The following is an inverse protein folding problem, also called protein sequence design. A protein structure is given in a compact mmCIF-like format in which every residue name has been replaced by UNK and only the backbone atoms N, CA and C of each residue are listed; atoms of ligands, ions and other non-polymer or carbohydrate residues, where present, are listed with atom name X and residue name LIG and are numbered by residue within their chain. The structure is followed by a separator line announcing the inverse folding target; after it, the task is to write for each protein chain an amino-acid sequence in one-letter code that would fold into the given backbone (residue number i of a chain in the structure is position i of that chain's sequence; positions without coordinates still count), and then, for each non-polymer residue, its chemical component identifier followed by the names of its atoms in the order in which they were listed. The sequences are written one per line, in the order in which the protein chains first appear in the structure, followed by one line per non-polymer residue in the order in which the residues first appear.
data_IF_084362775128
#
_entry.id   IF_084362775128
#
_cell.length_a   1.000
_cell.length_b   1.000
_cell.length_c   1.000
_cell.angle_alpha   90.00
_cell.angle_beta   90.00
_cell.angle_gamma   90.00
#
_symmetry.space_group_name_H-M   'P 1'
#
loop_
_entity.id
_entity.type
_entity.pdbx_description
1 polymer ?
#
# COMPACT_ATOMS: atom_id res chain seq x y z
N UNK A 1 -5.48 1.08 0.53
CA UNK A 1 -6.26 1.72 1.71
C UNK A 1 -6.25 3.38 1.28
N UNK A 2 -7.41 3.55 0.36
CA UNK A 2 -7.45 5.12 0.60
C UNK A 2 -8.78 5.24 1.81
N UNK A 3 -8.48 5.32 2.80
CA UNK A 3 -9.12 5.90 4.15
C UNK A 3 -9.25 7.43 3.56
N UNK A 4 -10.76 7.48 2.96
CA UNK A 4 -11.34 8.68 2.88
C UNK A 4 -12.56 8.97 3.96
N UNK A 5 -12.53 8.12 5.15
CA UNK A 5 -12.65 8.40 6.27
C UNK A 5 -11.43 9.71 6.46
N UNK A 6 -11.72 10.79 7.10
CA UNK A 6 -10.54 11.93 7.20
C UNK A 6 -9.74 10.95 8.44
N UNK A 7 -9.17 9.99 8.22
CA UNK A 7 -7.90 9.67 9.03
C UNK A 7 -6.91 10.89 8.66
N UNK A 8 -7.01 12.01 9.76
CA UNK A 8 -6.42 12.86 10.63
C UNK A 8 -5.44 12.06 11.14
N UNK A 9 -4.35 10.92 10.38
CA UNK A 9 -3.57 10.74 11.01
C UNK A 9 -2.33 12.02 11.24
N UNK A 10 -2.65 12.84 12.14
CA UNK A 10 -1.71 13.70 12.51
C UNK A 10 -0.15 12.54 13.18
N UNK A 11 0.35 12.62 11.68
CA UNK A 11 1.75 12.27 12.67
C UNK A 11 2.73 13.12 13.44
N UNK A 12 2.03 13.02 14.70
CA UNK A 12 2.88 13.27 15.75
C UNK A 12 4.10 12.82 15.56
N UNK A 13 5.15 13.84 15.27
CA UNK A 13 6.12 13.34 15.63
C UNK A 13 7.08 12.94 16.65
N UNK A 14 6.97 12.09 17.08
CA UNK A 14 7.46 11.50 18.06
C UNK A 14 9.12 11.41 17.94
N UNK A 15 9.66 12.42 17.57
CA UNK A 15 11.34 12.24 17.29
C UNK A 15 12.43 11.32 16.37
N UNK A 16 13.07 11.80 15.76
CA UNK A 16 13.85 10.68 15.56
C UNK A 16 15.19 10.21 16.57
N UNK A 17 15.20 9.23 16.93
CA UNK A 17 15.58 8.25 18.00
C UNK A 17 17.25 7.95 17.86
N UNK A 18 18.05 8.76 18.06
CA UNK A 18 19.57 7.85 18.26
C UNK A 18 19.61 8.02 20.19
N UNK A 19 19.67 6.48 20.53
CA UNK A 19 19.55 6.49 22.34
C UNK A 19 20.13 4.93 22.64
N UNK A 20 21.50 5.40 23.88
CA UNK A 20 21.74 4.54 24.19
C UNK A 20 20.37 3.50 25.43
N UNK A 21 20.94 2.47 25.90
CA UNK A 21 19.58 1.76 26.39
C UNK A 21 19.50 2.50 27.94
N UNK A 22 18.25 2.56 28.83
CA UNK A 22 18.01 3.54 30.20
C UNK A 22 17.92 2.22 30.88
N UNK A 23 18.14 2.58 32.36
CA UNK A 23 17.93 1.42 33.49
C UNK A 23 16.21 1.41 33.80
N UNK A 24 15.86 2.79 34.06
CA UNK A 24 14.52 3.34 33.84
C UNK A 24 13.90 3.43 32.09
N UNK A 25 12.60 3.30 31.55
CA UNK A 25 11.91 3.63 30.62
C UNK A 25 11.53 5.13 30.78
N UNK A 26 12.20 6.43 29.99
CA UNK A 26 11.22 7.41 29.78
C UNK A 26 9.71 7.02 29.36
N UNK A 27 8.72 7.73 29.71
CA UNK A 27 7.49 7.87 29.53
C UNK A 27 7.41 8.52 27.99
N UNK A 28 6.42 7.95 27.51
CA UNK A 28 6.23 8.52 25.93
C UNK A 28 5.91 10.20 25.93
N UNK A 29 6.12 10.84 25.37
CA UNK A 29 5.83 12.16 25.09
C UNK A 29 4.73 12.53 25.09
N UNK A 30 3.92 13.59 25.82
CA UNK A 30 2.33 13.51 25.58
C UNK A 30 2.45 14.47 24.09
N UNK A 31 1.43 13.63 23.87
CA UNK A 31 0.10 14.38 22.89
C UNK A 31 -0.37 15.78 22.76
N UNK A 32 0.38 16.18 21.48
CA UNK A 32 -0.12 18.06 21.43
C UNK A 32 -1.76 18.47 21.37
N UNK A 33 -1.75 19.69 22.31
CA UNK A 33 -2.71 20.13 22.70
C UNK A 33 -3.87 20.03 21.46
N UNK A 34 -5.13 20.11 21.73
CA UNK A 34 -6.31 20.39 20.92
C UNK A 34 -6.37 21.29 19.71
N UNK A 35 -5.79 22.10 20.34
CA UNK A 35 -5.62 23.28 19.55
C UNK A 35 -4.68 23.29 18.60
N UNK A 36 -3.12 23.05 18.85
CA UNK A 36 -2.34 22.83 17.89
C UNK A 36 -2.85 21.41 16.63
N UNK A 37 -3.45 20.64 17.64
CA UNK A 37 -4.01 19.43 16.16
C UNK A 37 -4.94 19.95 15.46
N UNK A 38 -5.95 21.07 16.03
CA UNK A 38 -6.64 21.57 15.04
C UNK A 38 -6.06 22.63 14.23
N UNK A 39 -5.12 23.22 14.54
CA UNK A 39 -4.11 24.23 13.31
C UNK A 39 -3.72 23.13 12.33
N UNK A 40 -3.41 21.85 12.17
CA UNK A 40 -2.76 21.36 11.45
C UNK A 40 -3.47 20.48 10.48
N UNK A 41 -4.59 19.45 11.18
CA UNK A 41 -5.75 19.92 10.30
C UNK A 41 -5.93 20.80 9.46
N UNK A 42 -6.26 21.73 9.55
CA UNK A 42 -7.10 22.94 8.94
C UNK A 42 -6.00 23.32 7.81
N UNK A 43 -4.73 22.40 7.85
CA UNK A 43 -3.87 22.78 6.40
C UNK A 43 -4.38 21.67 5.64
N UNK A 44 -4.70 20.96 6.11
CA UNK A 44 -5.14 20.29 4.69
C UNK A 44 -4.30 18.55 5.01
N UNK A 45 -4.95 17.72 4.42
CA UNK A 45 -4.50 16.59 4.02
C UNK A 45 -3.82 16.44 2.96
N UNK A 46 -2.22 15.31 3.10
CA UNK A 46 -1.42 15.18 2.38
C UNK A 46 -2.35 14.37 0.82
N UNK A 47 -1.71 15.38 0.19
CA UNK A 47 -2.26 14.63 -1.40
C UNK A 47 -1.31 13.42 -2.14
N UNK A 48 -2.09 11.99 -1.99
CA UNK A 48 -1.87 11.10 -2.86
C UNK A 48 -1.23 11.18 -3.90
N UNK A 49 -0.05 11.23 -4.50
CA UNK A 49 0.71 11.14 -6.09
C UNK A 49 0.62 9.73 -6.41
N UNK A 50 0.02 9.19 -7.07
CA UNK A 50 -0.04 7.56 -7.39
C UNK A 50 1.67 7.56 -8.21
N UNK A 51 2.32 6.65 -8.15
CA UNK A 51 3.63 6.42 -8.99
C UNK A 51 3.26 6.42 -10.43
N UNK A 52 2.41 5.68 -10.79
CA UNK A 52 1.87 5.30 -11.88
C UNK A 52 2.13 4.05 -12.35
N UNK A 53 2.16 3.89 -14.00
CA UNK A 53 2.18 2.16 -14.05
C UNK A 53 3.46 2.61 -15.75
N UNK A 54 3.91 1.93 -15.57
CA UNK A 54 5.21 1.42 -16.77
C UNK A 54 4.56 1.63 -17.78
N UNK A 55 5.22 2.44 -19.36
CA UNK A 55 4.33 2.80 -20.78
C UNK A 55 4.88 0.40 -21.59
N UNK A 56 5.58 0.15 -20.44
CA UNK A 56 5.69 -1.50 -21.30
C UNK A 56 4.85 -2.33 -20.63
N UNK A 57 4.11 -2.00 -19.63
CA UNK A 57 3.20 -2.53 -18.77
C UNK A 57 1.92 -2.43 -20.12
N UNK A 58 1.46 -1.28 -20.63
CA UNK A 58 0.57 -0.60 -20.80
C UNK A 58 0.51 -1.38 -23.33
N UNK A 59 1.38 -1.20 -22.93
CA UNK A 59 1.77 -1.43 -24.40
C UNK A 59 1.91 -3.18 -24.72
N UNK A 60 2.32 -4.29 -23.66
CA UNK A 60 2.37 -5.18 -23.66
C UNK A 60 0.37 -5.79 -23.47
N UNK A 61 0.00 -4.88 -22.71
CA UNK A 61 -1.66 -5.23 -22.40
C UNK A 61 -2.04 -4.87 -24.04
N UNK A 62 -1.89 -3.80 -24.75
CA UNK A 62 -2.51 -3.87 -25.88
C UNK A 62 -2.15 -4.41 -27.24
N UNK A 63 -1.50 -5.48 -27.14
CA UNK A 63 -0.88 -6.97 -27.65
C UNK A 63 -1.52 -8.64 -27.43
N UNK A 64 -2.48 -7.97 -26.28
CA UNK A 64 -3.59 -9.32 -25.80
C UNK A 64 -4.49 -9.55 -26.71
N UNK A 65 -4.92 -10.35 -27.29
CA UNK A 65 -6.08 -10.76 -28.09
C UNK A 65 -6.97 -11.81 -27.81
N UNK A 66 -8.29 -11.76 -28.76
CA UNK A 66 -9.20 -12.23 -28.10
C UNK A 66 -10.28 -12.38 -27.37
N UNK A 67 -10.36 -13.10 -26.10
CA UNK A 67 -11.37 -12.53 -24.79
C UNK A 67 -10.57 -11.27 -24.00
N UNK A 68 -9.45 -11.03 -24.27
CA UNK A 68 -8.37 -10.18 -23.39
C UNK A 68 -8.63 -8.84 -24.22
N UNK A 69 -9.26 -8.77 -25.73
CA UNK A 69 -8.84 -7.67 -26.54
C UNK A 69 -9.44 -6.40 -25.98
N UNK A 70 -8.72 -5.10 -25.76
CA UNK A 70 -9.34 -4.07 -24.88
C UNK A 70 -8.91 -4.20 -23.64
N UNK A 71 -8.36 -4.66 -22.88
CA UNK A 71 -8.35 -4.81 -21.81
C UNK A 71 -7.36 -3.14 -21.08
N UNK A 72 -6.49 -3.17 -21.90
CA UNK A 72 -5.72 -1.83 -21.67
C UNK A 72 -6.62 -0.36 -21.35
N UNK A 73 -7.96 -0.29 -22.41
CA UNK A 73 -8.70 0.27 -21.74
C UNK A 73 -9.41 0.41 -20.39
N UNK A 74 -9.53 -0.73 -20.05
CA UNK A 74 -10.54 -1.09 -18.98
C UNK A 74 -9.35 -0.81 -17.89
N UNK A 75 -8.10 -0.61 -17.71
CA UNK A 75 -7.35 -0.68 -16.51
C UNK A 75 -7.51 0.56 -15.77
N UNK A 76 -6.84 0.91 -14.33
CA UNK A 76 -7.38 2.12 -13.84
C UNK A 76 -5.74 2.44 -13.24
N UNK A 77 -5.20 2.80 -14.29
CA UNK A 77 -3.67 3.66 -13.97
C UNK A 77 -3.71 4.55 -12.91
N UNK A 78 -4.35 5.18 -12.90
CA UNK A 78 -4.78 6.50 -11.22
C UNK A 78 -4.87 5.22 -10.07
N UNK A 79 -5.26 4.18 -10.03
CA UNK A 79 -5.31 3.04 -8.38
C UNK A 79 -4.53 1.89 -8.73
N UNK A 80 -3.24 2.12 -9.13
CA UNK A 80 -2.37 1.08 -9.41
C UNK A 80 -1.42 1.53 -8.27
N UNK A 81 -1.13 0.09 -8.06
CA UNK A 81 0.36 0.32 -6.49
C UNK A 81 0.93 -0.90 -7.26
N UNK A 82 2.39 -0.18 -7.05
CA UNK A 82 3.45 -0.75 -6.96
C UNK A 82 4.37 -1.08 -5.86
N UNK A 83 5.40 -2.13 -5.89
CA UNK A 83 6.10 -2.72 -4.55
C UNK A 83 7.86 -2.13 -5.47
N UNK A 84 7.90 -1.52 -4.44
CA UNK A 84 9.15 -1.26 -5.24
C UNK A 84 10.60 -2.23 -3.57
N UNK A 85 11.61 -2.54 -4.36
CA UNK A 85 12.19 -3.01 -3.43
C UNK A 85 13.38 -1.95 -2.34
N UNK A 86 13.70 -2.00 -1.39
CA UNK A 86 14.65 -1.86 -0.86
C UNK A 86 16.20 -1.55 -1.89
N UNK A 87 16.86 -0.19 -2.15
CA UNK A 87 17.00 0.01 -4.05
C UNK A 87 16.43 0.32 -4.77
N UNK A 88 15.20 0.62 -4.98
CA UNK A 88 14.43 1.39 -5.77
C UNK A 88 13.83 0.62 -6.55
N UNK A 89 13.93 -1.17 -7.22
CA UNK A 89 14.16 -2.04 -7.92
C UNK A 89 12.52 -1.90 -7.96
N UNK A 90 11.97 -2.01 -9.41
CA UNK A 90 10.56 -2.36 -9.51
C UNK A 90 10.11 -3.94 -9.70
N UNK A 91 9.32 -4.71 -8.43
CA UNK A 91 9.34 -5.95 -8.17
C UNK A 91 8.05 -6.09 -8.99
N UNK A 92 6.86 -5.14 -8.87
CA UNK A 92 5.62 -5.94 -8.94
C UNK A 92 4.67 -4.33 -9.26
N UNK A 93 3.56 -4.38 -9.84
CA UNK A 93 2.73 -3.12 -10.46
C UNK A 93 1.39 -4.11 -10.21
N UNK A 94 0.71 -3.61 -9.33
CA UNK A 94 -1.02 -4.63 -9.50
C UNK A 94 -2.03 -2.94 -10.18
N UNK A 95 -2.05 -3.56 -11.34
CA UNK A 95 -3.42 -2.75 -11.79
C UNK A 95 -4.67 -3.00 -11.67
N UNK A 96 -5.49 -2.32 -10.80
CA UNK A 96 -6.88 -2.72 -10.95
C UNK A 96 -7.76 -2.60 -12.13
N UNK A 97 -9.16 -2.62 -12.67
CA UNK A 97 -9.88 -2.41 -13.14
C UNK A 97 -10.67 -0.93 -12.77
N UNK A 98 -10.66 -0.03 -13.38
CA UNK A 98 -11.69 1.33 -13.54
C UNK A 98 -12.98 0.84 -12.67
N UNK A 99 -13.57 1.40 -12.04
CA UNK A 99 -14.79 1.35 -11.28
C UNK A 99 -15.01 -0.17 -10.67
N UNK A 100 -13.77 -0.40 -10.09
CA UNK A 100 -13.81 -1.60 -9.30
C UNK A 100 -13.94 -2.33 -8.19
N UNK A 101 -14.25 -1.20 -7.45
CA UNK A 101 -15.36 -0.81 -6.13
C UNK A 101 -16.48 -1.32 -6.45
N UNK A 102 -17.18 -0.97 -7.58
CA UNK A 102 -18.57 -1.47 -8.00
C UNK A 102 -18.56 -2.12 -8.94
N UNK A 103 -17.93 -2.26 -9.38
CA UNK A 103 -17.92 -3.79 -10.38
C UNK A 103 -18.57 -5.09 -9.39
N UNK A 104 -19.79 -5.71 -10.07
CA UNK A 104 -20.00 -7.14 -9.81
C UNK A 104 -18.65 -8.23 -9.55
N UNK A 105 -18.48 -8.92 -9.09
CA UNK A 105 -17.32 -10.41 -8.92
C UNK A 105 -18.35 -11.53 -9.10
N UNK A 106 -18.88 -11.19 -10.67
CA UNK A 106 -19.97 -12.35 -10.70
C UNK A 106 -18.92 -12.85 -12.52
N UNK A 107 -19.03 -14.02 -12.83
CA UNK A 107 -18.17 -14.43 -13.94
C UNK A 107 -19.19 -13.94 -15.12
N UNK A 108 -18.53 -12.92 -16.03
CA UNK A 108 -18.85 -12.38 -17.21
C UNK A 108 -17.93 -12.78 -18.70
N UNK A 109 -16.94 -13.77 -18.36
CA UNK A 109 -16.40 -14.02 -19.77
C UNK A 109 -16.02 -15.59 -19.75
N UNK A 110 -15.93 -16.20 -20.76
CA UNK A 110 -15.96 -17.46 -20.76
C UNK A 110 -13.88 -17.53 -21.15
N UNK A 111 -13.33 -18.09 -20.25
CA UNK A 111 -11.78 -18.07 -20.44
C UNK A 111 -11.40 -18.82 -21.78
N UNK A 112 -10.01 -18.87 -22.33
CA UNK A 112 -9.39 -19.51 -23.26
C UNK A 112 -9.42 -21.05 -23.33
N UNK A 113 -9.83 -21.77 -21.59
CA UNK A 113 -9.74 -22.73 -21.39
C UNK A 113 -11.22 -23.24 -20.97
N UNK A 114 -11.94 -22.61 -21.49
CA UNK A 114 -13.27 -22.64 -21.28
C UNK A 114 -14.31 -22.69 -20.10
N UNK A 115 -13.38 -22.21 -18.96
CA UNK A 115 -14.04 -21.82 -17.42
C UNK A 115 -14.78 -20.39 -17.29
N UNK A 116 -15.55 -20.53 -16.61
CA UNK A 116 -16.42 -18.92 -16.51
C UNK A 116 -15.34 -18.70 -15.36
N UNK A 117 -14.97 -16.99 -16.10
CA UNK A 117 -14.05 -15.91 -15.39
C UNK A 117 -14.72 -14.77 -15.75
N UNK A 118 -13.97 -13.98 -14.46
CA UNK A 118 -14.16 -12.31 -14.79
C UNK A 118 -12.23 -11.69 -14.93
N UNK A 119 -12.48 -11.05 -15.90
CA UNK A 119 -11.25 -9.84 -15.93
C UNK A 119 -11.22 -9.11 -14.00
N UNK A 120 -10.24 -8.89 -13.35
CA UNK A 120 -10.10 -8.18 -12.53
C UNK A 120 -9.24 -6.72 -12.48
N UNK A 121 -8.07 -7.30 -13.04
CA UNK A 121 -7.28 -6.07 -13.82
C UNK A 121 -6.05 -6.78 -14.26
N UNK A 122 -5.25 -6.28 -13.83
CA UNK A 122 -3.36 -6.41 -15.01
C UNK A 122 -2.66 -6.24 -13.44
N UNK A 123 -1.38 -7.11 -13.94
CA UNK A 123 -0.13 -6.71 -13.03
C UNK A 123 0.96 -7.15 -13.93
N UNK A 124 1.92 -6.42 -13.55
CA UNK A 124 3.48 -6.13 -14.35
C UNK A 124 4.71 -6.39 -13.39
N UNK A 125 5.51 -7.55 -13.98
CA UNK A 125 6.63 -8.48 -12.89
C UNK A 125 7.21 -8.33 -13.67
N UNK A 126 8.12 -7.45 -13.80
CA UNK A 126 9.70 -7.50 -14.64
C UNK A 126 10.12 -8.13 -14.96
N UNK A 127 10.86 -9.09 -13.69
CA UNK A 127 11.40 -10.05 -13.82
C UNK A 127 11.16 -11.36 -14.29
N UNK A 128 9.96 -11.43 -15.27
CA UNK A 128 9.67 -12.34 -15.86
C UNK A 128 9.97 -11.96 -17.54
N UNK A 129 10.55 -10.80 -17.98
CA UNK A 129 11.20 -10.33 -19.18
C UNK A 129 9.96 -10.07 -20.00
N UNK A 130 9.64 -10.77 -21.48
CA UNK A 130 8.65 -11.02 -22.30
C UNK A 130 7.12 -11.47 -21.98
N UNK A 131 7.37 -11.77 -20.58
CA UNK A 131 5.82 -12.45 -19.88
C UNK A 131 5.83 -11.44 -18.07
N UNK A 132 6.24 -10.40 -18.26
CA UNK A 132 6.20 -9.39 -17.47
C UNK A 132 4.80 -8.94 -17.52
N UNK A 133 3.96 -8.51 -18.19
CA UNK A 133 2.56 -8.51 -18.23
C UNK A 133 1.62 -9.55 -17.93
N UNK A 134 0.55 -9.50 -16.91
CA UNK A 134 -0.39 -10.35 -16.93
C UNK A 134 -1.99 -10.03 -16.65
N UNK A 135 -2.25 -10.65 -17.60
CA UNK A 135 -4.28 -10.16 -17.47
C UNK A 135 -4.65 -11.38 -15.82
N UNK A 136 -5.13 -10.30 -15.05
CA UNK A 136 -5.82 -11.07 -13.71
C UNK A 136 -6.98 -11.15 -14.25
N UNK A 137 -7.40 -12.34 -13.88
CA UNK A 137 -8.67 -13.21 -13.81
C UNK A 137 -9.00 -13.95 -13.19
N UNK A 138 -10.29 -13.96 -12.50
CA UNK A 138 -11.11 -14.87 -10.96
C UNK A 138 -11.89 -16.03 -12.22
N UNK A 139 -11.62 -17.43 -11.77
CA UNK A 139 -12.06 -18.29 -12.18
C UNK A 139 -12.98 -18.65 -11.40
N UNK A 140 -14.37 -19.10 -11.56
CA UNK A 140 -15.35 -19.57 -10.99
C UNK A 140 -15.87 -20.80 -10.74
N UNK A 141 -15.88 -21.55 -10.01
CA UNK A 141 -16.56 -22.61 -9.66
C UNK A 141 -17.68 -22.84 -9.22
N UNK A 142 -19.05 -22.75 -10.39
CA UNK A 142 -20.40 -22.91 -10.34
C UNK A 142 -20.11 -20.86 -10.57
N UNK A 143 -20.99 -20.20 -9.12
CA UNK A 143 -21.28 -19.11 -9.07
C UNK A 143 -20.00 -18.40 -7.89
N UNK A 144 -19.05 -19.33 -7.42
CA UNK A 144 -18.10 -19.03 -6.51
C UNK A 144 -16.75 -19.06 -7.08
N UNK A 145 -15.94 -17.71 -7.05
CA UNK A 145 -14.51 -17.55 -6.80
C UNK A 145 -13.88 -18.82 -6.47
N UNK A 146 -13.14 -19.63 -7.68
CA UNK A 146 -12.28 -20.68 -6.88
C UNK A 146 -10.35 -20.25 -7.34
N UNK A 147 -10.24 -19.84 -8.35
CA UNK A 147 -8.69 -19.76 -8.46
C UNK A 147 -8.50 -18.19 -9.27
N UNK A 148 -7.16 -17.46 -8.87
CA UNK A 148 -6.86 -16.47 -9.68
C UNK A 148 -5.95 -16.90 -10.67
N UNK A 149 -6.26 -16.87 -11.68
CA UNK A 149 -5.00 -16.61 -13.05
C UNK A 149 -4.28 -15.71 -13.21
N UNK A 150 -3.37 -15.35 -13.51
CA UNK A 150 -2.28 -14.81 -14.50
C UNK A 150 -1.84 -15.23 -15.83
N UNK A 151 -2.72 -14.61 -17.01
CA UNK A 151 -2.56 -14.75 -18.20
C UNK A 151 -1.13 -13.77 -18.83
N UNK A 152 -0.37 -14.40 -19.16
CA UNK A 152 0.73 -13.84 -20.14
C UNK A 152 0.69 -14.06 -21.38
N UNK A 153 -0.56 -14.88 -22.04
CA UNK A 153 -0.84 -15.18 -23.30
C UNK A 153 -2.54 -14.99 -23.58
N UNK A 154 -2.94 -15.42 -24.32
CA UNK A 154 -4.59 -15.71 -24.48
C UNK A 154 -4.35 -17.01 -24.22
N UNK A 155 -3.69 -17.86 -24.26
CA UNK A 155 -3.72 -19.26 -23.45
C UNK A 155 -3.19 -20.05 -22.42
N UNK A 156 -2.10 -19.26 -21.88
CA UNK A 156 -1.05 -19.56 -20.99
C UNK A 156 -1.27 -18.67 -19.85
N UNK A 157 -1.15 -19.19 -18.70
CA UNK A 157 -1.55 -18.58 -17.16
C UNK A 157 -0.69 -19.25 -16.20
N UNK A 158 -0.62 -18.72 -15.41
CA UNK A 158 -0.22 -18.57 -13.70
C UNK A 158 -1.18 -18.82 -13.33
N UNK A 159 -1.49 -20.10 -12.28
CA UNK A 159 -2.76 -20.14 -11.65
C UNK A 159 -2.26 -20.42 -10.34
N UNK A 160 -3.40 -19.23 -9.38
CA UNK A 160 -3.20 -18.88 -7.60
C UNK A 160 -4.16 -19.47 -7.12
N UNK A 161 -4.06 -20.07 -6.00
CA UNK A 161 -5.22 -20.18 -4.53
C UNK A 161 -5.61 -19.23 -4.34
N UNK A 162 -7.24 -18.48 -4.58
CA UNK A 162 -7.45 -16.92 -4.16
C UNK A 162 -7.72 -16.89 -2.76
N UNK A 163 -7.26 -15.71 -2.30
CA UNK A 163 -7.56 -15.94 -0.90
C UNK A 163 -8.39 -14.68 -0.93
N UNK A 164 -9.44 -14.94 -0.47
CA UNK A 164 -10.78 -13.40 -0.13
C UNK A 164 -10.94 -13.33 1.51
N UNK A 165 -11.21 -11.60 1.29
CA UNK A 165 -11.41 -11.10 2.23
C UNK A 165 -12.82 -9.98 1.96
N UNK A 166 -13.83 -10.17 3.00
CA UNK A 166 -14.77 -8.90 2.83
C UNK A 166 -15.02 -7.69 3.69
N UNK A 167 -14.85 -6.76 2.97
CA UNK A 167 -14.53 -5.34 3.79
C UNK A 167 -15.84 -5.26 4.54
N UNK A 168 -15.75 -5.02 5.66
CA UNK A 168 -16.91 -4.38 6.77
C UNK A 168 -17.81 -3.45 5.85
N UNK A 169 -19.22 -3.37 5.62
CA UNK A 169 -19.61 -2.23 5.13
C UNK A 169 -19.66 -1.00 5.91
N UNK A 170 -19.37 -0.46 6.75
CA UNK A 170 -19.03 0.35 7.51
C UNK A 170 -17.48 0.88 7.17
N UNK A 171 -16.69 -0.16 7.15
CA UNK A 171 -15.52 0.61 6.64
C UNK A 171 -15.39 1.29 4.92
N UNK A 172 -16.13 0.34 4.12
CA UNK A 172 -16.00 0.64 2.57
C UNK A 172 -16.37 2.13 2.38
N UNK A 173 -15.49 3.19 2.19
CA UNK A 173 -15.76 4.58 2.57
C UNK A 173 -15.87 4.48 0.75
N UNK A 174 -16.71 5.21 0.05
CA UNK A 174 -16.97 5.63 -1.50
C UNK A 174 -15.45 5.62 -2.51
N UNK A 175 -14.55 5.14 -1.54
CA UNK A 175 -13.39 5.50 -2.38
C UNK A 175 -12.22 4.53 -2.10
N UNK A 176 -12.48 3.17 -1.63
CA UNK A 176 -11.93 1.65 -1.45
C UNK A 176 -11.94 0.98 -2.62
N UNK A 177 -12.15 2.17 -3.77
CA UNK A 177 -11.74 1.01 -5.10
C UNK A 177 -10.17 0.86 -5.25
N UNK A 178 -9.74 0.00 -5.71
CA UNK A 178 -7.86 -0.07 -6.28
C UNK A 178 -7.60 -1.14 -6.25
N UNK A 179 -6.06 -1.57 -5.58
CA UNK A 179 -5.16 -2.72 -5.35
C UNK A 179 -4.80 -2.41 -4.35
N UNK A 180 -4.21 -3.20 -3.63
CA UNK A 180 -3.15 -3.46 -2.35
C UNK A 180 -1.71 -3.90 -2.75
N UNK A 181 -0.83 -3.97 -1.91
CA UNK A 181 0.12 -4.30 -2.54
C UNK A 181 0.87 -4.58 -0.72
N UNK A 182 1.31 -5.80 -0.48
CA UNK A 182 1.85 -5.99 1.15
C UNK A 182 2.88 -7.04 0.94
N UNK A 183 4.03 -7.13 1.35
CA UNK A 183 4.84 -8.39 1.73
C UNK A 183 4.36 -9.22 0.93
N UNK A 184 3.07 -10.03 1.85
CA UNK A 184 2.71 -11.26 1.32
C UNK A 184 2.16 -11.63 0.35
N UNK A 185 1.18 -10.43 0.34
CA UNK A 185 0.25 -10.15 -0.51
C UNK A 185 -0.29 -9.68 -1.54
N UNK A 186 -0.58 -9.36 -2.74
CA UNK A 186 -1.17 -8.46 -3.57
C UNK A 186 -2.62 -8.89 -3.97
N UNK A 187 -3.43 -7.78 -4.13
CA UNK A 187 -4.89 -7.72 -3.66
C UNK A 187 -5.61 -6.56 -5.02
N UNK A 188 -6.60 -6.96 -5.26
CA UNK A 188 -7.83 -6.10 -6.18
C UNK A 188 -8.95 -5.86 -5.25
N UNK A 189 -9.20 -4.98 -5.00
CA UNK A 189 -10.93 -4.39 -4.37
C UNK A 189 -11.63 -5.11 -5.73
N UNK A 190 -12.90 -5.59 -5.88
CA UNK A 190 -13.68 -5.90 -6.99
C UNK A 190 -15.08 -5.89 -5.89
N UNK A 191 -16.59 -5.00 -6.06
CA UNK A 191 -17.44 -5.56 -5.75
C UNK A 191 -17.65 -5.14 -4.21
N UNK A 192 -16.83 -4.41 -3.18
CA UNK A 192 -16.32 -4.52 -2.20
C UNK A 192 -15.96 -5.59 -1.38
N UNK A 193 -15.64 -6.66 -2.58
CA UNK A 193 -14.87 -7.58 -1.83
C UNK A 193 -13.11 -7.58 -2.61
N UNK A 194 -12.03 -8.36 -1.83
CA UNK A 194 -10.48 -8.05 -2.15
C UNK A 194 -10.32 -10.01 -2.99
N UNK A 195 -9.94 -9.78 -3.60
CA UNK A 195 -9.12 -10.53 -4.50
C UNK A 195 -7.95 -11.08 -4.20
N UNK A 196 -7.34 -12.10 -3.10
CA UNK A 196 -5.45 -11.61 -3.36
C UNK A 196 -5.27 -13.03 -3.53
N UNK A 197 -3.82 -12.59 -4.02
CA UNK A 197 -2.80 -13.94 -3.74
C UNK A 197 -1.41 -13.93 -3.50
N UNK A 198 -0.84 -14.81 -2.90
CA UNK A 198 0.34 -15.04 -2.71
C UNK A 198 0.95 -14.89 -4.08
N UNK A 199 2.55 -14.19 -4.08
CA UNK A 199 3.49 -14.33 -5.09
C UNK A 199 4.44 -15.64 -5.14
N UNK A 200 4.09 -16.45 -6.30
CA UNK A 200 4.67 -17.38 -6.83
C UNK A 200 6.42 -17.57 -6.64
N UNK A 201 6.99 -15.98 -7.22
CA UNK A 201 8.66 -16.46 -6.97
C UNK A 201 8.86 -15.41 -5.95
N UNK A 202 8.36 -15.52 -4.84
CA UNK A 202 9.03 -14.28 -3.89
C UNK A 202 10.43 -13.54 -4.06
N UNK A 203 11.51 -13.56 -4.42
CA UNK A 203 12.53 -13.04 -4.83
C UNK A 203 12.27 -12.47 -6.18
N UNK A 204 11.69 -12.91 -6.87
CA UNK A 204 10.94 -12.05 -8.04
C UNK A 204 10.44 -10.85 -7.99
N UNK A 205 9.82 -11.09 -6.81
CA UNK A 205 8.20 -10.04 -6.86
C UNK A 205 8.29 -8.93 -5.10
N UNK A 206 9.50 -9.56 -4.67
CA UNK A 206 9.36 -9.22 -2.99
C UNK A 206 11.02 -9.37 -3.07
N UNK A 207 11.31 -8.81 -2.01
CA UNK A 207 12.56 -8.52 -2.01
C UNK A 207 13.05 -9.55 -0.27
N UNK A 208 14.61 -9.04 -0.40
CA UNK A 208 15.26 -9.66 1.27
C UNK A 208 17.18 -8.72 1.03
N UNK A 209 17.05 -8.11 2.24
CA UNK A 209 16.53 -8.62 3.66
C UNK A 209 15.18 -7.90 3.27
N UNK A 210 13.89 -8.06 4.02
CA UNK A 210 12.57 -7.53 4.37
C UNK A 210 12.05 -6.81 4.81
N UNK A 211 11.29 -5.30 4.45
CA UNK A 211 10.85 -4.38 5.24
C UNK A 211 10.31 -4.52 6.71
N UNK A 212 10.30 -5.85 7.07
CA UNK A 212 9.86 -6.68 8.45
C UNK A 212 10.96 -5.82 9.10
N UNK A 213 12.27 -6.42 8.64
CA UNK A 213 14.08 -6.40 9.62
C UNK A 213 13.85 -4.74 9.56
N UNK A 214 13.89 -3.94 8.83
CA UNK A 214 13.77 -2.46 9.12
C UNK A 214 12.74 -1.72 10.43
N UNK A 215 11.21 -2.71 10.07
CA UNK A 215 10.10 -2.53 11.20
C UNK A 215 10.45 -3.03 12.64
N UNK A 216 10.83 -4.41 12.41
CA UNK A 216 11.14 -5.22 13.69
C UNK A 216 12.12 -4.47 14.28
N UNK A 217 13.70 -3.67 14.24
CA UNK A 217 14.44 -2.94 14.75
C UNK A 217 14.13 -2.29 15.35
N UNK A 218 12.95 -1.36 14.48
CA UNK A 218 12.87 -0.02 15.57
C UNK A 218 11.86 -0.25 16.11
N UNK A 219 10.72 -1.57 16.20
CA UNK A 219 9.50 -1.76 16.79
C UNK A 219 10.45 -2.16 18.77
N UNK A 220 11.37 -2.97 18.26
CA UNK A 220 12.49 -3.52 19.21
C UNK A 220 13.28 -2.37 19.90
N UNK A 221 13.58 -1.46 19.59
CA UNK A 221 14.38 -0.07 20.00
C UNK A 221 13.09 0.68 20.89
N UNK A 222 11.91 0.80 20.11
CA UNK A 222 11.07 1.67 20.37
C UNK A 222 10.22 0.84 22.18
N UNK A 223 10.22 -0.27 21.94
CA UNK A 223 9.62 -1.02 22.60
C UNK A 223 11.14 -1.08 23.75
N UNK A 224 11.86 -1.44 24.03
CA UNK A 224 12.92 -1.28 25.04
C UNK A 224 12.93 0.09 25.58
N UNK A 225 12.49 1.11 24.83
CA UNK A 225 12.88 2.13 25.52
C UNK A 225 11.72 2.89 25.95
N UNK A 226 10.66 2.31 25.55
CA UNK A 226 9.35 2.91 26.12
C UNK A 226 8.44 1.88 26.76
N UNK A 227 8.71 0.90 27.28
CA UNK A 227 8.50 -0.25 27.54
C UNK A 227 6.88 -0.49 27.03
N UNK A 228 6.92 -0.74 25.68
CA UNK A 228 5.90 -0.67 24.94
C UNK A 228 5.42 -1.82 24.79
N UNK A 229 3.66 -2.27 25.61
CA UNK A 229 2.92 -3.77 25.67
C UNK A 229 2.09 -3.91 24.35
N UNK A 230 2.12 -2.95 23.03
CA UNK A 230 1.64 -2.97 22.05
C UNK A 230 2.53 -3.91 20.90
N UNK A 231 1.75 -5.16 20.36
CA UNK A 231 2.54 -5.41 19.02
C UNK A 231 1.98 -5.13 17.60
N UNK A 232 2.83 -5.14 16.55
CA UNK A 232 2.46 -4.39 15.27
C UNK A 232 2.97 -5.78 14.33
N UNK A 233 2.24 -5.73 13.09
CA UNK A 233 2.30 -6.45 11.94
C UNK A 233 3.27 -6.42 11.18
N UNK A 234 4.38 -6.52 11.90
CA UNK A 234 6.07 -5.94 11.40
C UNK A 234 5.73 -7.27 10.12
N UNK A 235 5.82 -8.51 10.05
CA UNK A 235 5.68 -9.13 8.91
C UNK A 235 4.85 -8.67 7.34
N UNK A 236 3.96 -7.52 7.98
CA UNK A 236 3.28 -7.02 6.36
C UNK A 236 3.49 -5.63 6.54
N UNK A 237 4.91 -5.19 6.85
CA UNK A 237 5.61 -3.84 6.28
C UNK A 237 5.63 -3.64 5.25
N UNK A 238 4.87 -2.47 5.05
CA UNK A 238 5.45 -2.14 3.60
C UNK A 238 6.10 -0.88 3.77
N UNK A 239 7.40 -0.80 2.50
CA UNK A 239 8.22 0.19 1.82
C UNK A 239 7.38 1.11 0.76
N UNK A 240 7.41 2.24 1.06
CA UNK A 240 6.94 3.37 0.25
C UNK A 240 7.35 4.89 -0.07
N UNK A 241 6.97 5.40 -1.20
CA UNK A 241 7.88 6.31 -2.13
C UNK A 241 6.71 7.83 -1.03
N UNK A 242 7.22 8.49 -0.64
CA UNK A 242 6.41 9.30 0.47
C UNK A 242 7.00 11.00 -0.34
N UNK A 243 6.01 11.55 -0.97
CA UNK A 243 6.42 12.70 -1.75
C UNK A 243 6.07 13.36 -3.37
N UNK A 244 5.27 13.90 -3.72
CA UNK A 244 5.14 14.07 -5.29
C UNK A 244 6.24 14.16 -6.05
N UNK A 245 7.31 14.60 -5.74
CA UNK A 245 8.80 15.12 -6.32
C UNK A 245 9.44 13.77 -6.58
N UNK A 246 9.18 12.98 -5.16
CA UNK A 246 9.63 11.68 -5.38
C UNK A 246 9.29 10.86 -5.69
N UNK A 247 8.50 10.60 -5.76
CA UNK A 247 7.16 9.65 -6.78
C UNK A 247 7.19 10.39 -8.43
N UNK A 248 7.17 11.24 -8.45
CA UNK A 248 7.56 11.56 -9.91
C UNK A 248 8.36 11.50 -10.81
N UNK A 249 9.80 11.60 -9.91
CA UNK A 249 11.11 11.37 -10.33
C UNK A 249 11.33 9.82 -10.59
N UNK A 250 10.59 8.99 -9.41
CA UNK A 250 10.38 7.67 -9.44
C UNK A 250 9.60 7.05 -10.67
N UNK A 251 8.41 7.47 -10.88
CA UNK A 251 7.85 7.64 -12.33
C UNK A 251 8.46 7.52 -13.33
N UNK A 252 9.30 8.41 -13.66
CA UNK A 252 10.35 8.72 -15.25
C UNK A 252 11.06 7.38 -15.27
N UNK A 253 10.98 6.77 -14.01
CA UNK A 253 12.58 5.88 -14.27
C UNK A 253 11.67 4.23 -14.14
N UNK A 254 10.33 4.17 -14.15
CA UNK A 254 10.42 3.47 -13.68
C UNK A 254 10.11 1.82 -15.16
N UNK A 255 10.44 2.57 -16.48
CA UNK A 255 10.30 1.76 -17.90
C UNK A 255 12.24 1.75 -18.36
N UNK A 256 13.08 1.92 -17.12
CA UNK A 256 14.50 2.18 -17.18
C UNK A 256 14.94 1.00 -16.03
N UNK A 257 13.96 0.15 -15.51
CA UNK A 257 14.10 -0.82 -14.54
C UNK A 257 14.27 -0.35 -13.15
N UNK A 258 13.75 0.65 -12.31
CA UNK A 258 13.85 1.29 -11.42
C UNK A 258 15.25 2.01 -10.94
N UNK A 259 15.61 2.80 -10.40
CA UNK A 259 17.40 3.33 -9.68
C UNK A 259 17.25 3.80 -8.44
N UNK A 260 17.67 4.85 -7.83
CA UNK A 260 18.10 5.29 -6.50
C UNK A 260 16.64 6.59 -6.45
N UNK A 261 16.25 6.62 -7.49
CA UNK A 261 15.03 7.65 -7.48
C UNK A 261 13.88 7.19 -6.89
N UNK A 262 13.94 5.92 -7.04
CA UNK A 262 12.75 5.04 -6.76
C UNK A 262 12.95 4.15 -5.28
N UNK A 263 14.04 4.64 -4.49
CA UNK A 263 14.41 4.13 -3.12
C UNK A 263 13.44 4.50 -2.28
N UNK A 264 12.53 3.60 -1.30
CA UNK A 264 11.31 3.79 -0.38
C UNK A 264 12.07 4.76 0.46
N UNK A 265 11.58 5.89 0.89
CA UNK A 265 11.89 6.91 1.42
C UNK A 265 11.43 6.60 3.05
N UNK A 266 10.40 5.70 2.82
CA UNK A 266 9.87 5.37 4.30
C UNK A 266 8.62 3.39 4.25
N UNK A 267 9.13 3.37 5.56
CA UNK A 267 8.71 1.95 5.86
C UNK A 267 7.65 1.90 6.52
N UNK A 268 6.33 1.50 6.94
CA UNK A 268 5.53 1.48 7.69
C UNK A 268 4.84 0.28 7.82
N UNK A 269 4.13 -0.36 9.39
CA UNK A 269 3.45 -1.16 9.87
C UNK A 269 2.33 -0.89 10.87
N UNK A 270 1.31 -1.38 10.64
CA UNK A 270 0.36 -0.99 11.68
C UNK A 270 0.31 -1.85 13.07
N UNK A 271 -0.38 -1.18 14.09
CA UNK A 271 -0.88 -1.61 15.36
C UNK A 271 -1.76 -3.26 15.35
N UNK A 272 -1.40 -4.49 15.91
CA UNK A 272 -2.09 -5.81 16.05
C UNK A 272 -2.95 -4.72 17.08
N UNK A 273 -3.26 -4.13 17.68
CA UNK A 273 -4.13 -3.84 18.44
C UNK A 273 -4.63 -2.15 18.54
N UNK A 274 -6.25 -2.08 18.29
CA UNK A 274 -6.62 -0.93 18.22
C UNK A 274 -7.07 0.05 19.42
N UNK A 275 -6.08 -0.28 20.45
CA UNK A 275 -6.09 0.38 21.54
C UNK A 275 -5.61 2.55 21.37
N UNK A 276 -6.39 3.01 21.67
CA UNK A 276 -6.42 4.68 21.16
C UNK A 276 -4.75 5.28 21.58
N UNK A 277 -4.06 4.67 21.55
CA UNK A 277 -2.85 5.34 21.78
C UNK A 277 -1.82 4.73 21.06
N UNK A 278 -1.74 4.07 20.26
CA UNK A 278 -0.44 3.46 19.43
C UNK A 278 -1.21 2.64 18.51
N UNK A 279 -0.63 3.28 16.72
CA UNK A 279 -1.52 3.09 15.62
C UNK A 279 -0.63 2.03 14.52
N UNK A 280 0.25 2.48 14.66
CA UNK A 280 1.41 2.38 13.60
C UNK A 280 2.60 2.81 13.91
N UNK A 281 4.23 2.21 13.40
CA UNK A 281 5.25 2.47 13.48
C UNK A 281 5.87 2.42 12.17
N UNK A 282 6.31 3.79 12.23
CA UNK A 282 6.83 4.11 10.42
C UNK A 282 8.56 4.48 10.60
N UNK A 283 9.08 4.31 9.81
CA UNK A 283 10.75 4.25 9.34
C UNK A 283 10.85 5.30 8.08
N UNK A 284 11.28 6.18 8.66
CA UNK A 284 11.99 6.95 7.34
C UNK A 284 13.46 7.17 7.20
N UNK A 285 13.51 6.67 5.87
CA UNK A 285 15.00 6.46 6.06
C UNK A 285 16.15 7.93 5.28
N UNK A 286 15.11 8.80 4.35
CA UNK A 286 15.38 10.08 4.26
C UNK A 286 14.03 11.15 4.48
N UNK A 287 14.44 12.14 4.27
CA UNK A 287 13.47 13.04 4.83
C UNK A 287 12.12 12.69 3.84
N UNK A 288 10.80 12.40 4.33
CA UNK A 288 9.81 12.09 3.46
C UNK A 288 8.63 13.31 3.25
N UNK A 289 8.62 13.51 2.61
CA UNK A 289 7.40 15.15 2.33
C UNK A 289 6.12 15.07 3.07
N UNK A 290 5.97 14.25 4.15
CA UNK A 290 4.67 14.54 5.38
C UNK A 290 5.03 15.96 5.94
N UNK A 291 4.22 16.88 5.71
CA UNK A 291 4.28 17.54 6.56
C UNK A 291 4.18 17.44 8.36
N UNK A 292 5.60 18.37 8.61
CA UNK A 292 6.26 17.62 10.00
C UNK A 292 5.55 19.00 11.15
N UNK A 293 5.11 18.59 12.34
CA UNK A 293 5.33 19.80 13.07
C UNK A 293 5.52 19.10 14.90
N UNK A 294 6.63 20.26 15.06
CA UNK A 294 6.73 20.00 16.89
C UNK A 294 5.21 20.09 17.47
N UNK A 295 5.56 19.54 19.02
CA UNK A 295 4.69 19.17 19.72
C UNK A 295 3.89 21.01 20.18
N UNK A 296 4.48 21.72 20.01
CA UNK A 296 3.98 23.18 20.12
C UNK A 296 3.26 23.53 18.42
N UNK A 297 3.35 22.84 17.64
CA UNK A 297 2.67 23.00 16.74
C UNK A 297 3.82 23.90 15.51
N UNK A 298 4.95 24.25 15.69
CA UNK A 298 5.74 24.69 14.89
C UNK A 298 6.29 24.06 13.42
N UNK A 299 5.77 24.13 12.38
CA UNK A 299 6.26 23.70 10.77
C UNK A 299 7.43 23.64 10.72
N UNK A 300 7.94 22.34 10.73
CA UNK A 300 9.35 22.07 10.51
C UNK A 300 9.33 21.58 9.22
N UNK A 301 8.69 21.82 8.24
CA UNK A 301 9.22 21.40 7.01
C UNK A 301 8.34 19.45 6.42
N UNK A 302 9.16 19.00 6.19
CA UNK A 302 9.70 17.93 6.14
C UNK A 302 9.57 16.69 6.95
N UNK A 303 9.31 15.25 7.29
CA UNK A 303 8.71 14.35 8.34
C UNK A 303 10.69 14.02 7.92
N UNK A 304 11.38 14.24 9.11
CA UNK A 304 13.04 14.05 8.81
C UNK A 304 13.64 12.56 8.85
N UNK A 305 14.17 12.12 8.85
CA UNK A 305 14.32 10.31 8.64
C UNK A 305 14.93 10.51 9.83
N UNK A 306 14.13 9.31 10.39
CA UNK A 306 14.30 8.55 11.82
C UNK A 306 13.04 7.41 11.94
N UNK A 307 12.98 6.78 13.42
CA UNK A 307 12.38 6.11 13.49
C UNK A 307 10.93 6.67 14.49
N UNK A 308 9.73 6.55 14.13
CA UNK A 308 8.56 7.62 14.72
C UNK A 308 7.14 6.13 15.10
N UNK A 309 7.36 6.33 16.28
CA UNK A 309 6.10 5.55 17.07
C UNK A 309 4.48 6.79 16.54
N UNK A 310 3.51 6.52 16.02
CA UNK A 310 2.48 7.09 15.16
C UNK A 310 1.27 6.56 16.24
N UNK A 311 0.70 7.53 16.88
CA UNK A 311 -0.44 7.59 17.48
C UNK A 311 -1.11 8.23 17.01
N UNK A 312 -2.52 7.43 17.45
CA UNK A 312 -4.23 8.12 17.58
C UNK A 312 -4.07 9.12 18.39
N UNK A 313 -3.70 10.82 18.02
CA UNK A 313 -4.54 12.03 18.47
C UNK A 313 -5.65 12.12 17.84
N UNK A 314 -6.77 11.75 17.35
CA UNK A 314 -7.69 12.25 17.12
C UNK A 314 -8.97 12.41 17.71
N UNK A 315 -9.07 13.80 17.99
CA UNK A 315 -9.81 14.52 19.25
C UNK A 315 -11.41 14.16 19.35
N UNK A 316 -11.48 13.84 20.26
CA UNK A 316 -13.14 12.80 20.35
C UNK A 316 -14.03 13.24 19.40
N UNK A 317 -14.06 12.66 17.96
CA UNK A 317 -15.10 13.02 17.29
C UNK A 317 -16.25 12.11 17.01
N UNK A 318 -17.54 12.80 17.98
CA UNK A 318 -18.41 12.11 18.60
C UNK A 318 -19.29 12.13 17.28
N UNK A 319 -18.96 12.62 16.15
CA UNK A 319 -19.81 12.04 14.82
C UNK A 319 -19.04 12.18 13.70
N UNK A 320 -19.13 10.62 12.62
CA UNK A 320 -18.74 10.32 11.69
C UNK A 320 -18.71 11.22 10.59
N UNK A 321 -17.47 12.32 10.29
CA UNK A 321 -17.80 13.36 9.28
C UNK A 321 -17.84 14.77 9.45
N UNK A 322 -17.63 14.76 10.92
CA UNK A 322 -17.33 15.88 11.60
C UNK A 322 -16.02 16.33 11.39
N UNK A 323 -15.74 17.38 10.32
CA UNK A 323 -14.16 17.99 10.59
C UNK A 323 -14.09 18.73 11.85
N UNK A 324 -13.14 18.02 12.68
CA UNK A 324 -13.02 19.04 13.91
C UNK A 324 -12.40 20.41 13.28
#
# INVERSE_FOLDING_TARGET
MRIKAVLIVMIVIVLGLVFPSFANPPALPPVPSASILQQVINQGAPTFTPLGVPDAAITALVAFGGVFNGVENRVDVNQAVSYLATGGTLKETVIPLTNSGSTSLTPNMTTPDGKRGKIIGAVYQPYRGSRATLVLVVVFKKSKPDKVRMYYTNTQFYEYSAKWGTFPSSVAGTYDEGALISHDLSCVTVGNKQVCWEPASYSGVREQPYPKDVIYDAYTRAKDTYDLNNDFFVDDAVPDLIGPNVRANCAAQLDSGGGSACDPNLYFSASKEANNDLMAIFVVDSPADLDAFTDEGTYVGSLPAGEYVVVNATPNVVTPGATG
#
